data_IF_073444785894
#
_entry.id   IF_073444785894
#
_cell.length_a   1.000
_cell.length_b   1.000
_cell.length_c   1.000
_cell.angle_alpha   90.00
_cell.angle_beta   90.00
_cell.angle_gamma   90.00
#
_symmetry.space_group_name_H-M   'P 1'
#
loop_
_entity.id
_entity.type
_entity.pdbx_description
1 polymer ?
#
# COMPACT_ATOMS: atom_id res chain seq x y z
N UNK A 1 19.39 5.27 6.93
CA UNK A 1 18.77 4.98 5.69
C UNK A 1 17.49 4.63 5.30
N UNK A 2 17.32 5.29 4.70
CA UNK A 2 15.70 5.24 4.15
C UNK A 2 15.26 4.02 3.60
N UNK A 3 14.69 3.14 4.20
CA UNK A 3 13.86 2.02 3.40
C UNK A 3 12.70 2.12 2.60
N UNK A 4 12.58 2.69 2.05
CA UNK A 4 11.31 3.03 1.27
C UNK A 4 10.77 1.93 0.11
N UNK A 5 9.85 1.62 -0.27
CA UNK A 5 9.53 0.99 -1.70
C UNK A 5 10.05 1.47 -2.51
N UNK A 6 10.37 2.68 -2.77
CA UNK A 6 10.94 3.60 -3.76
C UNK A 6 12.57 3.32 -4.04
N UNK A 7 13.26 2.65 -2.84
CA UNK A 7 14.89 2.28 -2.85
C UNK A 7 15.16 1.37 -3.15
N UNK A 8 14.09 -0.02 -3.66
CA UNK A 8 14.19 -1.23 -4.13
C UNK A 8 14.31 -2.02 -2.44
N UNK A 9 13.48 -1.81 -1.52
CA UNK A 9 13.28 -2.95 -0.34
C UNK A 9 12.31 -3.47 -0.30
N UNK A 10 11.16 -3.28 -1.38
CA UNK A 10 10.22 -4.21 -1.04
C UNK A 10 9.59 -4.91 -0.76
N UNK A 11 10.28 -6.48 -0.52
CA UNK A 11 10.47 -7.24 0.54
C UNK A 11 9.95 -6.77 2.25
N UNK A 12 11.22 -5.60 2.32
CA UNK A 12 11.51 -5.22 3.75
C UNK A 12 10.33 -4.46 4.66
N UNK A 13 9.77 -3.69 3.61
CA UNK A 13 8.64 -2.72 3.39
C UNK A 13 7.32 -3.72 3.35
N UNK A 14 6.90 -4.52 2.81
CA UNK A 14 5.76 -6.06 3.01
C UNK A 14 5.84 -6.54 4.59
N UNK A 15 7.11 -6.54 4.50
CA UNK A 15 7.55 -7.22 6.25
C UNK A 15 7.30 -6.50 7.70
N UNK A 16 7.26 -5.12 7.11
CA UNK A 16 6.89 -4.28 7.99
C UNK A 16 5.53 -3.69 7.87
N UNK A 17 4.69 -3.87 6.97
CA UNK A 17 3.16 -3.33 6.43
C UNK A 17 2.43 -4.84 7.36
N UNK A 18 2.81 -5.70 7.16
CA UNK A 18 2.20 -7.16 7.60
C UNK A 18 2.27 -7.11 9.54
N UNK A 19 3.23 -6.43 9.75
CA UNK A 19 3.39 -6.01 11.23
C UNK A 19 2.18 -5.44 11.77
N UNK A 20 1.23 -4.68 11.06
CA UNK A 20 0.15 -3.91 11.29
C UNK A 20 -1.29 -4.69 11.50
N UNK A 21 -0.90 -5.70 10.39
CA UNK A 21 -2.37 -6.72 10.48
C UNK A 21 -2.29 -7.80 12.02
N UNK A 22 -3.80 -7.61 12.82
CA UNK A 22 -3.62 -8.11 14.19
C UNK A 22 -4.59 -9.18 13.82
N UNK A 23 -4.09 -10.14 12.71
CA UNK A 23 -4.29 -10.85 11.89
C UNK A 23 -3.68 -12.29 11.62
N UNK A 24 -3.86 -13.31 11.97
CA UNK A 24 -3.22 -14.38 11.82
C UNK A 24 -3.66 -15.33 10.37
N UNK A 25 -4.75 -15.21 9.47
CA UNK A 25 -5.26 -15.70 8.32
C UNK A 25 -4.63 -14.65 7.16
N UNK A 26 -3.84 -14.80 6.99
CA UNK A 26 -3.20 -13.95 5.75
C UNK A 26 -4.26 -14.05 4.22
N UNK A 27 -4.31 -15.33 4.09
CA UNK A 27 -4.92 -15.71 2.59
C UNK A 27 -7.21 -15.33 3.38
N UNK A 28 -7.03 -14.73 3.97
CA UNK A 28 -8.69 -14.03 4.54
C UNK A 28 -8.40 -12.41 4.19
N UNK A 29 -6.78 -11.98 4.79
CA UNK A 29 -6.62 -10.96 4.53
C UNK A 29 -7.10 -10.04 2.98
N UNK A 30 -7.55 -8.72 3.61
CA UNK A 30 -8.02 -7.37 2.18
C UNK A 30 -7.29 -6.31 2.33
N UNK A 31 -5.89 -6.34 1.29
CA UNK A 31 -5.12 -5.24 1.06
C UNK A 31 -5.41 -4.59 -0.08
N UNK A 32 -4.90 -3.26 0.07
CA UNK A 32 -5.55 -2.62 -0.71
C UNK A 32 -4.10 -1.96 -0.96
N UNK A 33 -3.15 -1.78 -2.10
CA UNK A 33 -1.88 -0.82 -2.27
C UNK A 33 -2.28 0.52 -3.07
N UNK A 34 -1.78 1.39 -2.53
CA UNK A 34 -2.41 2.62 -3.22
C UNK A 34 -1.34 3.52 -3.85
N UNK A 35 -1.12 3.21 -5.33
CA UNK A 35 -0.14 3.45 -6.17
C UNK A 35 0.49 2.08 -7.11
N UNK A 36 -0.32 2.50 -8.65
CA UNK A 36 0.53 1.61 -9.14
C UNK A 36 1.92 2.13 -10.61
N UNK A 37 1.49 2.70 -10.40
CA UNK A 37 2.83 4.01 -11.09
C UNK A 37 3.91 4.35 -10.71
N UNK A 38 4.97 4.21 -11.33
CA UNK A 38 6.70 4.25 -11.08
C UNK A 38 6.80 5.31 -10.29
N UNK A 39 5.76 6.51 -10.08
CA UNK A 39 5.99 8.00 -9.46
C UNK A 39 4.81 8.54 -9.53
N UNK A 40 4.70 9.32 -8.51
CA UNK A 40 3.81 10.12 -8.28
C UNK A 40 3.19 11.06 -9.58
N UNK A 41 2.15 11.52 -9.67
CA UNK A 41 1.09 12.29 -11.06
C UNK A 41 1.86 12.04 -12.19
N UNK A 42 2.32 10.70 -12.68
CA UNK A 42 2.59 9.76 -14.35
C UNK A 42 1.59 8.44 -14.05
N UNK A 43 1.50 8.10 -15.14
CA UNK A 43 0.30 7.00 -15.43
C UNK A 43 1.51 5.67 -16.33
N UNK A 44 3.09 6.39 -16.07
CA UNK A 44 3.87 5.13 -16.41
C UNK A 44 4.19 3.77 -15.34
N UNK A 45 4.09 2.78 -15.77
CA UNK A 45 3.99 1.66 -14.91
C UNK A 45 5.06 0.93 -14.62
N UNK A 46 6.16 1.06 -16.27
CA UNK A 46 7.33 0.29 -15.50
C UNK A 46 8.58 0.71 -15.05
N UNK A 47 9.16 -0.10 -14.35
CA UNK A 47 9.59 -0.55 -12.98
C UNK A 47 8.78 -0.61 -11.84
N UNK A 48 8.15 -0.20 -12.28
CA UNK A 48 7.19 0.19 -10.47
C UNK A 48 7.52 -1.14 -9.37
N UNK A 49 7.87 -0.12 -8.50
CA UNK A 49 8.50 -0.76 -7.02
C UNK A 49 6.83 -1.62 -6.44
N UNK A 50 5.48 -1.52 -6.95
CA UNK A 50 4.42 -2.01 -6.54
C UNK A 50 4.44 -3.71 -7.35
N UNK A 51 4.42 -4.14 -8.57
CA UNK A 51 4.91 -5.63 -8.89
C UNK A 51 5.64 -6.10 -7.87
N UNK A 52 6.59 -5.70 -7.57
CA UNK A 52 7.73 -6.51 -5.89
C UNK A 52 6.63 -6.70 -4.40
N UNK A 53 5.79 -5.29 -4.48
CA UNK A 53 5.07 -5.24 -3.64
C UNK A 53 3.94 -6.44 -3.72
N UNK A 54 3.51 -6.87 -4.66
CA UNK A 54 2.40 -7.48 -5.01
C UNK A 54 3.13 -9.48 -5.08
N UNK A 55 4.39 -9.18 -5.63
CA UNK A 55 4.86 -10.38 -5.39
C UNK A 55 4.96 -10.95 -3.91
N UNK A 56 5.54 -10.08 -3.12
CA UNK A 56 5.90 -10.47 -1.47
C UNK A 56 4.76 -10.75 -0.94
N UNK A 57 3.73 -10.08 -1.28
CA UNK A 57 2.49 -9.93 -0.36
C UNK A 57 1.84 -11.82 -0.50
N UNK A 58 1.51 -11.82 -1.88
CA UNK A 58 1.74 -13.24 -2.22
C UNK A 58 2.55 -14.36 -1.35
N UNK A 59 3.19 -13.91 -1.67
CA UNK A 59 4.43 -15.24 -0.86
C UNK A 59 4.08 -14.99 0.35
N UNK A 60 3.53 -14.31 1.14
CA UNK A 60 3.10 -14.41 2.54
C UNK A 60 1.87 -15.10 2.36
N UNK A 61 0.81 -15.44 1.77
CA UNK A 61 -0.28 -15.68 1.46
C UNK A 61 -1.81 -15.02 1.43
N UNK A 62 -1.24 -13.64 0.97
CA UNK A 62 -2.35 -12.61 0.74
C UNK A 62 -3.13 -13.23 -0.61
N UNK A 63 -4.33 -13.11 -0.83
CA UNK A 63 -4.69 -13.41 -1.74
C UNK A 63 -5.99 -12.57 -2.57
N UNK A 64 -5.84 -11.84 -1.14
CA UNK A 64 -7.16 -10.53 -2.04
C UNK A 64 -6.38 -8.86 -2.00
N UNK A 65 -6.07 -8.49 -3.20
CA UNK A 65 -5.02 -7.36 -2.93
C UNK A 65 -5.62 -6.54 -4.53
N UNK A 66 -6.19 -5.71 -3.90
CA UNK A 66 -7.08 -4.21 -4.40
C UNK A 66 -5.84 -3.17 -5.03
N UNK A 67 -5.92 -2.43 -6.05
CA UNK A 67 -4.86 -1.52 -6.80
C UNK A 67 -5.58 -0.70 -6.90
N UNK A 68 -4.85 0.49 -6.70
CA UNK A 68 -5.49 2.02 -6.67
C UNK A 68 -4.88 2.99 -7.34
N UNK A 69 -5.31 3.33 -8.10
CA UNK A 69 -3.97 4.56 -9.86
C UNK A 69 -5.17 5.46 -9.78
N UNK A 70 -4.95 6.76 -9.79
CA UNK A 70 -5.27 7.66 -10.15
C UNK A 70 -5.21 8.13 -11.77
N UNK A 71 -3.96 7.38 -12.26
CA UNK A 71 -3.20 7.87 -13.55
C UNK A 71 -3.60 6.88 -14.16
N UNK A 72 -3.61 5.30 -13.92
CA UNK A 72 -3.83 4.10 -14.26
C UNK A 72 -5.02 3.13 -14.51
N UNK A 73 -5.72 3.22 -15.65
CA UNK A 73 -7.43 2.97 -15.82
C UNK A 73 -6.91 1.58 -15.82
N UNK A 74 -5.93 0.74 -17.13
CA UNK A 74 -5.85 -0.64 -16.66
C UNK A 74 -3.82 -1.12 -17.24
N UNK A 75 -3.72 -2.07 -16.93
CA UNK A 75 -2.37 -2.86 -16.81
C UNK A 75 -2.24 -4.08 -17.41
N UNK A 76 -1.61 -4.04 -18.45
CA UNK A 76 -1.89 -6.05 -18.73
C UNK A 76 -0.78 -7.12 -18.07
N UNK A 77 -0.19 -5.90 -17.47
CA UNK A 77 0.87 -6.93 -16.59
C UNK A 77 0.60 -7.30 -15.28
N UNK A 78 -0.90 -6.91 -14.87
CA UNK A 78 -1.48 -7.55 -13.59
C UNK A 78 -1.81 -8.68 -13.86
N UNK A 79 -2.57 -8.89 -15.05
CA UNK A 79 -3.11 -10.27 -15.70
C UNK A 79 -1.81 -11.55 -15.24
N UNK A 80 -1.05 -11.47 -14.77
CA UNK A 80 0.15 -12.40 -14.33
C UNK A 80 0.48 -12.56 -13.24
N UNK A 81 -0.84 -11.66 -12.28
CA UNK A 81 -1.13 -12.07 -10.89
C UNK A 81 -2.70 -12.85 -10.91
N UNK A 82 -2.99 -13.33 -9.91
CA UNK A 82 -4.54 -14.07 -9.20
C UNK A 82 -4.63 -13.32 -8.39
N UNK A 83 -5.79 -13.32 -8.55
CA UNK A 83 -6.85 -11.84 -6.88
C UNK A 83 -6.17 -10.97 -6.80
N UNK A 84 -5.77 -9.82 -8.12
CA UNK A 84 -5.32 -9.11 -8.21
C UNK A 84 -6.18 -8.01 -9.05
N UNK A 85 -6.89 -6.38 -8.41
CA UNK A 85 -7.93 -5.75 -8.87
C UNK A 85 -7.02 -4.38 -9.26
N UNK A 86 -7.58 -3.77 -10.36
CA UNK A 86 -7.18 -2.46 -10.18
C UNK A 86 -8.26 -1.38 -10.52
N UNK A 87 -8.73 -0.14 -10.00
CA UNK A 87 -9.64 0.57 -9.73
C UNK A 87 -9.08 2.09 -9.64
N UNK A 88 -9.93 3.07 -10.29
CA UNK A 88 -9.65 4.35 -9.78
C UNK A 88 -10.19 4.83 -8.99
N UNK A 89 -11.29 4.36 -8.70
CA UNK A 89 -12.14 4.97 -7.06
C UNK A 89 -11.56 4.30 -5.71
N UNK A 90 -11.28 5.54 -5.61
CA UNK A 90 -10.19 5.43 -4.25
C UNK A 90 -11.31 4.85 -2.86
N UNK A 91 -12.28 5.15 -3.04
CA UNK A 91 -13.38 4.91 -1.41
C UNK A 91 -13.58 3.11 -2.19
N UNK A 92 -13.79 2.74 -3.43
CA UNK A 92 -13.63 1.21 -3.55
C UNK A 92 -12.68 0.57 -3.24
N UNK A 93 -11.41 1.30 -3.70
CA UNK A 93 -10.46 0.14 -3.35
C UNK A 93 -9.94 -0.04 -2.01
N UNK A 94 -10.48 1.25 -0.91
CA UNK A 94 -10.01 0.84 0.33
C UNK A 94 -11.18 0.07 0.70
N UNK A 95 -12.32 0.14 0.75
CA UNK A 95 -13.61 -0.27 1.54
C UNK A 95 -13.56 -1.95 2.23
N UNK A 96 -13.52 -1.67 3.11
CA UNK A 96 -13.32 -3.24 4.26
C UNK A 96 -12.22 -3.72 4.21
N UNK A 97 -10.75 -3.03 4.15
CA UNK A 97 -9.73 -3.24 3.80
C UNK A 97 -9.02 -3.28 5.47
N UNK A 98 -8.09 -4.83 5.42
CA UNK A 98 -7.60 -4.51 6.54
C UNK A 98 -6.10 -3.75 6.82
N UNK A 99 -5.49 -3.72 5.46
CA UNK A 99 -4.20 -2.79 5.55
C UNK A 99 -4.32 -2.21 3.72
N UNK A 100 -3.66 -0.66 4.32
CA UNK A 100 -3.74 -0.14 3.08
C UNK A 100 -1.82 0.03 2.96
N UNK A 101 -1.47 -0.04 2.23
CA UNK A 101 -0.02 -0.09 1.66
C UNK A 101 0.24 0.96 0.60
N UNK A 102 0.72 2.40 1.14
CA UNK A 102 1.04 3.47 -0.11
C UNK A 102 2.38 3.43 -0.82
N UNK A 103 2.24 3.40 -2.07
CA UNK A 103 3.06 2.68 -2.94
C UNK A 103 3.68 3.75 -3.79
N UNK A 104 3.12 4.67 -4.07
CA UNK A 104 3.04 6.15 -5.07
C UNK A 104 2.86 7.19 -4.59
N UNK A 105 3.60 8.54 -4.69
CA UNK A 105 3.59 9.43 -4.17
C UNK A 105 2.55 10.62 -4.71
N UNK A 106 1.21 9.69 -5.37
CA UNK A 106 0.11 10.97 -5.89
C UNK A 106 -0.41 12.10 -5.06
N UNK A 107 -0.65 13.11 -5.76
CA UNK A 107 -1.17 14.05 -4.83
C UNK A 107 -2.34 13.72 -4.14
N UNK A 108 -3.43 12.89 -4.57
CA UNK A 108 -4.47 12.68 -4.10
C UNK A 108 -4.24 11.90 -2.51
N UNK A 109 -3.10 11.05 -2.66
CA UNK A 109 -3.28 10.43 -1.64
C UNK A 109 -2.75 11.04 -0.01
N UNK A 110 -2.36 12.85 -0.45
CA UNK A 110 -1.73 13.78 0.36
C UNK A 110 -2.86 14.46 1.24
N UNK A 111 -4.36 13.98 0.67
CA UNK A 111 -5.50 14.72 1.37
C UNK A 111 -6.49 12.97 2.11
N UNK A 112 -5.48 11.91 2.33
CA UNK A 112 -5.96 10.76 2.90
C UNK A 112 -6.11 11.05 4.54
N UNK A 113 -7.01 11.11 5.15
CA UNK A 113 -7.57 11.43 6.33
C UNK A 113 -8.15 10.33 6.98
N UNK A 114 -8.54 10.46 8.28
CA UNK A 114 -8.77 9.54 9.75
C UNK A 114 -10.99 9.61 9.06
N UNK A 115 -11.28 10.54 8.48
CA UNK A 115 -12.43 10.26 8.08
C UNK A 115 -12.76 9.20 6.51
N UNK A 116 -11.81 9.32 6.19
CA UNK A 116 -11.55 8.47 4.74
C UNK A 116 -10.65 6.94 5.27
N UNK A 117 -9.50 7.56 6.08
CA UNK A 117 -8.83 5.63 6.33
C UNK A 117 -9.94 4.97 7.27
N UNK A 118 -10.94 5.72 8.12
CA UNK A 118 -11.13 5.13 9.58
C UNK A 118 -10.13 4.68 10.29
N UNK A 119 -10.32 3.37 11.13
CA UNK A 119 -9.06 2.72 11.75
C UNK A 119 -8.70 1.84 11.06
N UNK A 120 -8.64 1.28 9.47
CA UNK A 120 -7.67 0.65 9.05
C UNK A 120 -5.98 0.89 9.04
N UNK A 121 -5.06 0.50 9.20
CA UNK A 121 -3.56 0.28 9.48
C UNK A 121 -2.95 0.61 8.47
N UNK A 122 -1.98 1.51 7.88
CA UNK A 122 -1.57 2.34 6.47
C UNK A 122 -0.06 2.32 7.16
N UNK A 123 0.59 1.38 6.12
CA UNK A 123 2.10 1.22 5.77
C UNK A 123 2.50 2.72 4.94
N UNK A 124 2.67 3.63 5.06
CA UNK A 124 3.55 4.76 3.91
C UNK A 124 4.60 4.23 4.13
N UNK A 125 4.73 3.69 2.55
CA UNK A 125 6.01 3.49 1.78
C UNK A 125 6.46 4.48 1.33
N UNK A 126 6.37 5.90 1.26
CA UNK A 126 6.48 7.09 0.57
C UNK A 126 7.31 8.45 1.34
N UNK A 127 6.76 8.25 2.65
CA UNK A 127 6.85 9.32 3.53
C UNK A 127 6.03 10.33 2.91
N UNK A 128 4.34 10.03 3.13
CA UNK A 128 3.83 11.27 1.95
C UNK A 128 2.96 11.80 3.44
N UNK A 129 2.04 10.98 3.74
CA UNK A 129 1.32 11.39 4.99
C UNK A 129 1.58 12.41 6.17
N UNK A 130 0.66 13.14 6.32
CA UNK A 130 1.28 14.32 7.65
C UNK A 130 1.95 13.70 8.97
N UNK A 131 2.72 14.02 9.83
CA UNK A 131 3.17 13.89 11.05
C UNK A 131 2.02 13.76 11.82
N UNK A 132 1.37 14.30 11.51
CA UNK A 132 0.40 14.57 12.91
C UNK A 132 -1.11 13.77 12.40
N UNK A 133 -0.92 13.17 11.46
CA UNK A 133 -1.54 12.18 11.08
C UNK A 133 -1.56 10.77 11.18
N UNK A 134 0.05 10.66 11.24
CA UNK A 134 1.09 9.05 11.59
C UNK A 134 0.35 9.07 13.15
N UNK A 135 0.89 10.32 14.17
CA UNK A 135 0.56 10.36 15.51
C UNK A 135 -1.21 9.80 15.83
N UNK A 136 -1.88 10.10 15.37
CA UNK A 136 -3.38 9.99 15.37
C UNK A 136 -3.61 8.56 14.75
N UNK A 137 -3.08 8.15 13.76
CA UNK A 137 -3.54 6.44 12.99
C UNK A 137 -2.72 6.04 13.40
N UNK A 138 -3.38 4.74 12.84
CA UNK A 138 -1.92 3.34 13.28
C UNK A 138 -1.40 3.78 11.87
N UNK A 139 -0.43 4.43 11.82
CA UNK A 139 0.15 4.29 10.32
C UNK A 139 1.95 4.39 10.91
N UNK A 140 2.28 3.20 10.17
CA UNK A 140 3.57 3.26 9.89
C UNK A 140 4.37 3.87 8.73
N UNK A 141 5.29 4.82 8.82
CA UNK A 141 6.13 5.35 7.85
C UNK A 141 7.36 5.02 7.87
N UNK A 142 7.66 5.02 6.47
CA UNK A 142 9.68 4.97 6.60
C UNK A 142 10.59 5.63 7.53
N UNK A 143 11.34 4.87 7.89
CA UNK A 143 12.56 5.39 9.06
C UNK A 143 11.72 4.95 10.31
N UNK A 144 10.58 4.49 10.38
CA UNK A 144 10.53 4.49 12.06
C UNK A 144 10.92 3.15 12.98
N UNK A 145 11.71 2.44 11.83
CA UNK A 145 11.89 0.74 12.10
C UNK A 145 11.13 -0.01 12.76
N UNK A 146 11.48 -0.83 13.66
CA UNK A 146 10.40 -2.10 14.25
C UNK A 146 9.09 -1.36 14.73
N UNK A 147 7.94 -1.65 14.73
CA UNK A 147 6.49 -0.92 14.62
C UNK A 147 6.55 -2.16 16.32
N UNK A 148 5.89 -1.31 17.31
CA UNK A 148 5.54 -1.64 18.52
C UNK A 148 3.87 -1.56 18.24
N UNK A 149 3.48 -2.86 18.09
CA UNK A 149 1.83 -2.67 17.89
C UNK A 149 1.35 -2.88 19.34
N UNK A 150 0.59 -1.62 20.12
CA UNK A 150 0.30 -2.13 21.06
C UNK A 150 -1.63 -1.82 21.05
#
# INVERSE_FOLDING_TARGET
ISRSINNGMPAYCVRQAIKLLKFSDLPEAKISILGLAFRGEVSDTRLSPTYAVITELQRFGVRDIRIHDPFVSSDPNLLNYDNVSLTSDLKKAIKNSDLIILSTDHQEYKKLGKKFIGNIPVYDGRGLLDKNLVNKLKILTIGQGDIKIS
#
